data_IF_451471253255
#
_entry.id   IF_451471253255
#
_cell.length_a   1.000
_cell.length_b   1.000
_cell.length_c   1.000
_cell.angle_alpha   90.00
_cell.angle_beta   90.00
_cell.angle_gamma   90.00
#
_symmetry.space_group_name_H-M   'P 1'
#
loop_
_entity.id
_entity.type
_entity.pdbx_description
1 polymer ?
#
# COMPACT_ATOMS: atom_id res chain seq x y z
N UNK A 1 -12.18 36.46 -11.98
CA UNK A 1 -11.36 35.12 -12.41
C UNK A 1 -12.35 33.91 -12.77
N UNK A 2 -12.98 33.58 -13.88
CA UNK A 2 -14.00 32.84 -14.33
C UNK A 2 -13.20 31.72 -14.45
N UNK A 3 -12.90 30.55 -13.99
CA UNK A 3 -12.53 29.17 -13.87
C UNK A 3 -14.11 28.59 -14.87
N UNK A 4 -13.54 27.87 -16.19
CA UNK A 4 -14.06 27.17 -17.05
C UNK A 4 -14.79 25.44 -16.47
N UNK A 5 -15.54 24.87 -15.92
CA UNK A 5 -15.98 23.67 -15.55
C UNK A 5 -15.10 22.72 -15.80
N UNK A 6 -14.16 22.70 -14.25
CA UNK A 6 -13.32 21.47 -13.91
C UNK A 6 -14.03 20.24 -13.99
N UNK A 7 -13.42 19.22 -14.71
CA UNK A 7 -13.64 17.85 -14.94
C UNK A 7 -13.00 16.74 -13.25
N UNK A 8 -13.75 16.92 -12.29
CA UNK A 8 -13.36 16.16 -11.84
C UNK A 8 -13.26 14.59 -11.61
N UNK A 9 -12.27 13.78 -11.15
CA UNK A 9 -11.57 12.52 -11.27
C UNK A 9 -11.41 11.84 -9.74
N UNK A 10 -12.13 11.32 -9.42
CA UNK A 10 -11.76 10.43 -7.69
C UNK A 10 -10.73 9.33 -8.31
N UNK A 11 -9.43 9.36 -7.53
CA UNK A 11 -8.59 8.10 -7.78
C UNK A 11 -7.61 8.17 -6.45
N UNK A 12 -7.18 6.61 -6.52
CA UNK A 12 -6.85 6.18 -4.74
C UNK A 12 -5.24 6.14 -5.53
N UNK A 13 -4.69 5.82 -4.62
CA UNK A 13 -3.07 5.63 -4.85
C UNK A 13 -2.57 4.83 -3.37
N UNK A 14 -1.64 3.90 -3.44
CA UNK A 14 -1.13 3.60 -2.66
C UNK A 14 0.26 3.56 -2.82
N UNK A 15 0.76 4.44 -1.41
CA UNK A 15 2.21 4.53 -1.45
C UNK A 15 3.18 3.91 -0.36
N UNK A 16 4.74 3.15 -0.98
CA UNK A 16 5.70 2.80 0.03
C UNK A 16 6.81 3.84 0.08
N UNK A 17 7.31 3.89 1.09
CA UNK A 17 8.24 4.68 0.99
C UNK A 17 9.48 3.75 1.03
N UNK A 18 10.69 4.13 0.22
CA UNK A 18 11.73 3.15 -0.24
C UNK A 18 12.94 3.76 1.02
N UNK A 19 12.87 4.40 1.79
CA UNK A 19 13.61 5.07 2.96
C UNK A 19 13.51 4.28 4.29
N UNK A 20 12.22 3.99 4.59
CA UNK A 20 11.86 3.92 5.58
C UNK A 20 10.55 2.79 5.96
N UNK A 21 10.19 2.25 4.66
CA UNK A 21 9.35 1.35 4.37
C UNK A 21 7.80 1.34 4.94
N UNK A 22 7.53 2.71 5.24
CA UNK A 22 6.01 2.88 5.43
C UNK A 22 5.55 2.85 4.33
N UNK A 23 4.28 2.37 4.53
CA UNK A 23 2.87 2.28 3.40
C UNK A 23 1.93 2.81 3.93
N UNK A 24 1.11 3.58 3.10
CA UNK A 24 -0.40 4.18 3.10
C UNK A 24 -0.75 4.16 1.78
N UNK A 25 -2.27 4.39 2.20
CA UNK A 25 -2.59 4.58 0.85
C UNK A 25 -3.43 6.07 1.40
N UNK A 26 -4.15 6.54 0.28
CA UNK A 26 -4.49 8.08 0.22
C UNK A 26 -5.47 8.40 -1.14
N UNK A 27 -6.88 8.73 -0.89
CA UNK A 27 -8.22 8.62 -2.20
C UNK A 27 -7.65 10.38 -2.31
N UNK A 28 -8.13 10.83 -3.65
CA UNK A 28 -7.61 12.10 -4.01
C UNK A 28 -8.95 12.60 -4.87
N UNK A 29 -9.17 13.88 -5.04
CA UNK A 29 -10.13 14.51 -6.35
C UNK A 29 -9.25 15.12 -6.79
N UNK A 30 -9.25 14.95 -7.74
CA UNK A 30 -8.40 15.79 -9.47
C UNK A 30 -9.25 16.69 -10.45
N UNK A 31 -8.79 17.64 -9.61
CA UNK A 31 -9.75 18.41 -10.75
C UNK A 31 -9.14 19.03 -11.92
N UNK A 32 -9.05 19.10 -13.21
CA UNK A 32 -8.55 19.56 -14.60
C UNK A 32 -9.00 21.02 -15.12
N UNK A 33 -8.43 21.87 -14.65
CA UNK A 33 -9.19 22.97 -14.91
C UNK A 33 -8.47 23.58 -16.55
N UNK A 34 -9.05 24.70 -17.19
CA UNK A 34 -8.50 25.41 -17.92
C UNK A 34 -8.62 27.02 -17.89
N UNK A 35 -7.07 27.84 -17.56
CA UNK A 35 -7.49 29.41 -17.55
C UNK A 35 -7.54 29.95 -18.12
N UNK A 36 -7.65 31.11 -18.04
CA UNK A 36 -8.27 32.32 -19.15
C UNK A 36 -7.29 32.49 -20.54
N UNK A 37 -5.99 32.04 -20.19
CA UNK A 37 -4.69 31.96 -21.35
C UNK A 37 -5.42 30.95 -22.07
N UNK A 38 -6.52 29.79 -21.76
CA UNK A 38 -6.02 28.22 -22.23
C UNK A 38 -5.39 27.51 -21.67
N UNK A 39 -4.31 27.78 -20.93
CA UNK A 39 -3.09 26.62 -20.01
C UNK A 39 -4.17 25.73 -19.38
N UNK A 40 -3.65 24.52 -19.53
CA UNK A 40 -4.36 23.36 -18.70
C UNK A 40 -3.53 23.75 -17.54
N UNK A 41 -4.30 23.54 -15.80
CA UNK A 41 -3.50 22.64 -15.33
C UNK A 41 -4.56 21.95 -14.63
N UNK A 42 -3.69 20.99 -13.39
CA UNK A 42 -4.37 20.00 -12.58
C UNK A 42 -4.50 20.49 -10.67
N UNK A 43 -5.03 20.39 -9.92
CA UNK A 43 -5.73 20.86 -8.78
C UNK A 43 -5.85 19.34 -8.10
N UNK A 44 -4.73 19.00 -7.00
CA UNK A 44 -5.12 17.16 -6.09
C UNK A 44 -5.59 18.62 -4.87
N UNK A 45 -6.55 17.27 -4.54
CA UNK A 45 -6.96 17.51 -3.35
C UNK A 45 -7.28 16.25 -2.47
N UNK A 46 -7.27 16.30 -0.92
CA UNK A 46 -7.28 15.09 -0.41
C UNK A 46 -7.89 15.65 0.81
N UNK A 47 -8.73 14.70 0.88
CA UNK A 47 -10.34 15.26 2.32
C UNK A 47 -10.80 16.54 1.98
N UNK A 48 -10.70 16.74 0.90
CA UNK A 48 -11.44 18.19 0.38
C UNK A 48 -10.12 19.30 0.02
N UNK A 49 -9.07 19.28 0.77
CA UNK A 49 -7.94 20.21 1.14
C UNK A 49 -6.86 19.77 0.06
N UNK A 50 -6.46 21.15 -0.56
CA UNK A 50 -5.41 21.49 -1.60
C UNK A 50 -4.19 20.79 -1.71
N UNK A 51 -3.79 19.81 -1.90
CA UNK A 51 -2.34 19.33 -1.82
C UNK A 51 -1.62 19.39 -3.09
N UNK A 52 -0.19 18.81 -2.78
CA UNK A 52 0.73 19.03 -3.74
C UNK A 52 0.58 17.68 -4.38
N UNK A 53 1.11 17.25 -5.84
CA UNK A 53 0.73 16.40 -7.06
C UNK A 53 1.55 15.36 -5.84
N UNK A 54 0.77 14.60 -5.63
CA UNK A 54 1.11 13.38 -5.07
C UNK A 54 2.41 12.35 -6.24
N UNK A 55 1.82 12.58 -7.65
CA UNK A 55 2.86 12.22 -8.80
C UNK A 55 4.23 12.82 -8.64
N UNK A 56 4.32 13.98 -8.52
CA UNK A 56 6.04 14.71 -8.74
C UNK A 56 6.65 15.18 -8.16
N UNK A 57 5.56 15.07 -6.57
CA UNK A 57 6.52 15.04 -5.25
C UNK A 57 5.98 14.86 -4.15
N UNK A 58 5.77 12.98 -4.36
CA UNK A 58 5.73 12.34 -3.12
C UNK A 58 6.80 12.81 -1.73
N UNK A 59 5.98 12.29 -0.40
CA UNK A 59 6.82 13.05 0.39
C UNK A 59 6.22 12.02 1.77
N UNK A 60 6.76 11.48 1.90
CA UNK A 60 6.38 10.21 3.19
C UNK A 60 6.35 11.09 4.60
N UNK A 61 4.69 10.94 5.11
CA UNK A 61 4.57 12.07 6.27
C UNK A 61 5.38 11.26 7.98
N UNK A 62 5.64 9.82 7.75
CA UNK A 62 6.34 9.25 8.43
C UNK A 62 7.88 9.53 8.72
N UNK A 63 8.60 9.74 7.91
CA UNK A 63 10.28 10.43 7.83
C UNK A 63 10.65 11.23 7.09
N UNK A 64 9.58 12.09 6.12
CA UNK A 64 9.76 13.47 5.25
C UNK A 64 10.63 12.72 4.29
N UNK A 65 10.79 11.71 3.61
CA UNK A 65 12.31 10.99 2.79
C UNK A 65 11.21 11.22 1.20
N UNK A 66 11.15 11.49 0.04
CA UNK A 66 10.95 11.52 -1.44
C UNK A 66 11.39 10.79 -2.52
N UNK A 67 12.06 9.68 -1.65
CA UNK A 67 11.82 8.33 -2.35
C UNK A 67 11.00 7.69 -2.39
N UNK A 68 9.67 7.58 -3.07
CA UNK A 68 8.61 6.98 -2.91
C UNK A 68 8.14 6.62 -3.97
N UNK A 69 7.36 5.13 -3.94
CA UNK A 69 7.20 4.18 -4.98
C UNK A 69 5.44 4.58 -4.79
N UNK A 70 5.23 4.63 -5.80
CA UNK A 70 3.32 4.81 -6.52
C UNK A 70 3.16 3.49 -6.67
N UNK A 71 1.90 3.33 -6.42
CA UNK A 71 1.14 1.56 -6.50
C UNK A 71 -0.40 2.14 -7.03
N UNK A 72 -0.80 1.15 -7.59
CA UNK A 72 -2.42 1.00 -7.50
C UNK A 72 -3.02 0.76 -6.30
N UNK A 73 -4.46 1.42 -5.88
CA UNK A 73 -4.77 1.76 -4.14
C UNK A 73 -5.09 0.14 -4.34
N UNK A 74 -5.47 -0.11 -2.80
CA UNK A 74 -5.27 -1.84 -2.12
C UNK A 74 -4.15 -2.48 -2.05
N UNK A 75 -2.99 -2.10 -2.52
CA UNK A 75 -1.56 -2.90 -2.64
C UNK A 75 -1.15 -2.75 -0.83
N UNK A 76 -1.74 -1.44 -0.21
CA UNK A 76 -0.41 -1.14 1.23
C UNK A 76 -2.09 -2.07 2.49
N UNK A 77 -3.05 -2.14 1.80
CA UNK A 77 -4.46 -2.52 2.91
C UNK A 77 -4.27 -3.58 2.46
N UNK A 78 -4.43 -4.59 1.51
CA UNK A 78 -3.82 -6.45 1.19
C UNK A 78 -2.52 -6.82 2.60
N UNK A 79 -1.93 -5.88 2.38
CA UNK A 79 -0.26 -6.03 2.99
C UNK A 79 -0.72 -5.88 4.40
N UNK A 80 -1.39 -5.51 4.82
CA UNK A 80 -1.62 -5.45 5.96
C UNK A 80 -2.65 -6.27 6.59
N UNK A 81 -3.61 -6.86 5.58
CA UNK A 81 -4.38 -7.66 5.98
C UNK A 81 -3.95 -8.99 6.16
N UNK A 82 -3.09 -9.36 5.35
CA UNK A 82 -2.12 -10.42 5.12
C UNK A 82 -1.45 -10.82 6.64
N UNK A 83 -0.49 -9.46 6.84
CA UNK A 83 0.01 -9.50 8.23
C UNK A 83 -0.60 -9.92 9.63
N UNK A 84 -2.08 -9.11 9.45
CA UNK A 84 -2.82 -9.29 10.56
C UNK A 84 -3.65 -10.67 10.56
N UNK A 85 -3.32 -11.23 9.79
CA UNK A 85 -4.18 -13.10 9.35
C UNK A 85 -2.86 -13.92 10.00
N UNK A 86 -1.63 -13.48 9.83
CA UNK A 86 -0.53 -14.14 10.15
C UNK A 86 -0.24 -14.29 11.51
N UNK A 87 -0.64 -13.63 12.41
CA UNK A 87 -0.73 -13.10 13.57
C UNK A 87 -1.03 -14.76 14.70
N UNK A 88 -0.57 -15.77 14.66
CA UNK A 88 -0.73 -16.74 15.48
C UNK A 88 -1.64 -16.61 16.50
N UNK A 89 -2.76 -16.98 16.61
CA UNK A 89 -3.76 -17.52 17.88
C UNK A 89 -2.90 -17.54 19.50
N UNK A 90 -2.27 -17.46 19.45
CA UNK A 90 -0.95 -17.15 21.00
C UNK A 90 -2.69 -15.98 21.61
N UNK A 91 -3.81 -16.69 22.11
CA UNK A 91 -4.59 -16.90 23.13
C UNK A 91 -5.35 -17.58 23.24
N UNK A 92 -5.50 -18.75 22.06
CA UNK A 92 -7.03 -19.78 22.76
C UNK A 92 -5.74 -20.79 23.08
N UNK A 93 -5.43 -20.87 24.49
CA UNK A 93 -4.74 -22.26 25.42
C UNK A 93 -5.63 -21.76 27.05
N UNK A 94 -6.66 -21.95 26.62
CA UNK A 94 -6.81 -21.96 28.34
C UNK A 94 -8.01 -23.11 28.14
N UNK A 95 -8.00 -24.44 27.71
CA UNK A 95 -8.55 -25.77 28.76
C UNK A 95 -9.67 -26.77 27.27
N UNK A 96 -8.52 -27.32 26.70
CA UNK A 96 -10.08 -28.77 26.11
C UNK A 96 -8.74 -29.48 25.67
N UNK A 97 -8.33 -31.24 26.86
CA UNK A 97 -8.12 -32.10 27.25
C UNK A 97 -8.08 -33.04 26.08
N UNK A 98 -7.36 -34.07 25.37
CA UNK A 98 -6.84 -34.08 24.41
C UNK A 98 -7.69 -35.31 24.04
N UNK A 99 -8.31 -35.71 22.63
CA UNK A 99 -8.86 -36.33 22.15
C UNK A 99 -7.60 -36.94 21.15
N UNK A 100 -7.59 -38.72 21.30
CA UNK A 100 -6.43 -39.63 20.50
C UNK A 100 -6.68 -39.57 18.32
N UNK A 101 -5.86 -39.99 18.31
CA UNK A 101 -5.37 -39.69 16.92
C UNK A 101 -6.18 -40.71 15.60
N UNK A 102 -6.40 -40.21 14.24
CA UNK A 102 -6.69 -41.26 13.49
C UNK A 102 -5.39 -40.82 12.44
N UNK A 103 -4.79 -41.88 11.92
CA UNK A 103 -3.63 -41.64 10.73
C UNK A 103 -4.20 -41.69 9.65
N UNK A 104 -3.31 -40.95 8.67
CA UNK A 104 -4.16 -40.81 6.90
C UNK A 104 -2.72 -40.83 6.37
N UNK A 105 -1.72 -41.81 6.26
CA UNK A 105 -1.17 -41.88 4.83
C UNK A 105 -0.41 -40.46 4.15
N UNK A 106 0.98 -40.40 4.18
CA UNK A 106 1.31 -39.23 3.22
C UNK A 106 1.68 -39.28 1.64
N UNK A 107 1.60 -38.52 0.75
CA UNK A 107 1.93 -38.52 -0.61
C UNK A 107 2.33 -37.24 -0.73
N UNK A 108 3.53 -37.15 -1.27
CA UNK A 108 4.96 -36.45 -1.11
C UNK A 108 4.80 -35.04 -1.37
N UNK A 109 4.36 -33.95 -0.58
CA UNK A 109 4.27 -32.56 -1.02
C UNK A 109 5.51 -32.12 -1.88
N UNK A 110 5.82 -31.47 -2.76
CA UNK A 110 6.54 -30.57 -3.33
C UNK A 110 6.55 -29.75 -3.06
N UNK A 111 7.42 -29.80 -1.79
CA UNK A 111 7.29 -28.31 -0.87
C UNK A 111 8.70 -27.22 -1.92
N UNK A 112 7.66 -26.42 -2.80
CA UNK A 112 8.48 -25.34 -3.42
C UNK A 112 8.13 -24.23 -1.87
N UNK A 113 9.30 -24.50 -1.24
CA UNK A 113 9.49 -23.54 0.27
C UNK A 113 9.94 -22.25 -0.52
N UNK A 114 9.10 -21.25 -0.40
CA UNK A 114 9.45 -20.02 -0.68
C UNK A 114 10.65 -19.24 0.67
N UNK A 115 11.64 -19.66 0.77
CA UNK A 115 12.61 -18.85 2.11
C UNK A 115 12.39 -17.61 2.44
N UNK A 116 11.73 -16.39 2.98
CA UNK A 116 11.26 -15.23 3.09
C UNK A 116 12.85 -14.52 3.39
N UNK A 117 14.10 -15.75 3.38
CA UNK A 117 15.41 -14.85 2.91
C UNK A 117 15.62 -14.85 1.87
N UNK A 118 15.43 -14.99 0.54
CA UNK A 118 15.53 -14.96 -0.48
C UNK A 118 14.65 -13.72 -1.24
N UNK A 119 14.04 -13.03 -0.34
CA UNK A 119 13.49 -11.96 -0.81
C UNK A 119 14.33 -10.47 -0.11
N UNK A 120 14.99 -10.60 0.94
CA UNK A 120 15.58 -9.87 1.47
C UNK A 120 17.09 -9.63 0.79
N UNK A 121 17.90 -10.59 -0.01
CA UNK A 121 19.32 -9.99 -0.94
C UNK A 121 18.98 -9.01 -1.75
N UNK A 122 18.21 -8.52 -2.58
CA UNK A 122 18.46 -7.04 -3.48
C UNK A 122 19.81 -6.13 -3.48
N UNK A 123 20.12 -6.15 -1.88
CA UNK A 123 20.96 -5.13 -1.65
C UNK A 123 22.82 -5.46 -1.60
N UNK A 124 23.06 -6.66 -1.59
CA UNK A 124 24.47 -6.65 -1.72
C UNK A 124 25.37 -6.81 -2.99
N UNK A 125 25.45 -5.68 -3.44
CA UNK A 125 26.29 -5.55 -4.55
C UNK A 125 27.77 -5.11 -4.04
N UNK A 126 28.64 -5.13 -4.11
CA UNK A 126 29.98 -4.81 -3.81
C UNK A 126 30.43 -3.48 -4.71
#
# INVERSE_FOLDING_TARGET
MSEIAATTVHEAYAFACMRCGYGWEQAYEIEHHVDASNHAFVVYKADGERVPSPLSTPTCTNCGGHVVRIMRAGRVSTVQQLLQNRRPAADADAGAEPREAVAATAAPAGDHHWHLSDLLHPFHRR
#
